data_IF_550263689475
#
_entry.id   IF_550263689475
#
_cell.length_a   1.000
_cell.length_b   1.000
_cell.length_c   1.000
_cell.angle_alpha   90.00
_cell.angle_beta   90.00
_cell.angle_gamma   90.00
#
_symmetry.space_group_name_H-M   'P 1'
#
loop_
_entity.id
_entity.type
_entity.pdbx_description
1 polymer ?
#
# COMPACT_ATOMS: atom_id res chain seq x y z
N UNK A 1 -10.90 13.14 -13.34
CA UNK A 1 -11.43 13.22 -12.63
C UNK A 1 -11.95 11.71 -12.06
N UNK A 2 -12.15 11.77 -10.75
CA UNK A 2 -12.57 10.41 -9.90
C UNK A 2 -13.99 9.93 -10.58
N UNK A 3 -13.94 8.79 -11.14
CA UNK A 3 -14.78 7.94 -10.77
C UNK A 3 -15.75 7.34 -9.75
N UNK A 4 -17.11 7.41 -9.88
CA UNK A 4 -18.01 7.25 -8.84
C UNK A 4 -17.27 5.84 -7.75
N UNK A 5 -17.45 5.16 -8.40
CA UNK A 5 -16.77 3.89 -7.10
C UNK A 5 -15.76 3.92 -6.58
N UNK A 6 -14.43 4.66 -7.38
CA UNK A 6 -13.60 4.88 -6.11
C UNK A 6 -13.88 6.32 -5.25
N UNK A 7 -14.51 7.27 -5.64
CA UNK A 7 -15.60 8.04 -4.42
C UNK A 7 -15.82 7.17 -3.44
N UNK A 8 -16.97 6.41 -4.09
CA UNK A 8 -17.66 5.62 -2.72
C UNK A 8 -15.94 4.77 -1.91
N UNK A 9 -15.01 4.08 -2.44
CA UNK A 9 -14.30 3.16 -1.61
C UNK A 9 -13.41 4.54 -0.97
N UNK A 10 -12.90 5.50 -1.87
CA UNK A 10 -12.38 6.72 -0.64
C UNK A 10 -12.90 7.22 0.43
N UNK A 11 -14.16 7.52 0.07
CA UNK A 11 -15.65 7.89 1.25
C UNK A 11 -15.14 7.11 2.58
N UNK A 12 -15.23 5.68 2.06
CA UNK A 12 -15.78 4.16 3.09
C UNK A 12 -14.28 4.98 3.82
N UNK A 13 -13.03 4.86 2.97
CA UNK A 13 -11.41 4.76 3.57
C UNK A 13 -11.74 6.25 4.77
N UNK A 14 -12.14 7.49 4.13
CA UNK A 14 -11.82 8.37 4.99
C UNK A 14 -12.73 8.35 6.58
N UNK A 15 -13.61 7.04 6.28
CA UNK A 15 -14.69 7.44 7.50
C UNK A 15 -13.73 6.02 8.53
N UNK A 16 -12.95 5.29 8.30
CA UNK A 16 -12.01 4.24 9.19
C UNK A 16 -11.40 5.24 10.13
N UNK A 17 -11.32 4.67 11.38
CA UNK A 17 -10.57 5.31 12.44
C UNK A 17 -9.05 5.40 12.48
N UNK A 18 -8.34 6.68 12.63
CA UNK A 18 -6.78 6.32 12.30
C UNK A 18 -6.42 6.82 10.77
N UNK A 19 -7.72 7.20 9.56
CA UNK A 19 -7.15 7.39 8.39
C UNK A 19 -7.24 9.10 8.85
N UNK A 20 -6.07 9.53 8.16
CA UNK A 20 -5.38 10.87 8.07
C UNK A 20 -6.43 11.84 6.78
N UNK A 21 -6.03 10.73 5.45
CA UNK A 21 -6.47 11.24 4.40
C UNK A 21 -6.34 10.04 3.44
N UNK A 22 -7.22 10.24 2.51
CA UNK A 22 -7.11 9.50 1.26
C UNK A 22 -7.49 9.57 0.03
N UNK A 23 -6.99 9.38 -1.18
CA UNK A 23 -6.90 10.00 -2.41
C UNK A 23 -6.76 9.52 -3.39
N UNK A 24 -6.99 9.63 -4.59
CA UNK A 24 -6.45 8.99 -6.25
C UNK A 24 -5.38 9.84 -6.41
N UNK A 25 -4.08 9.42 -6.40
CA UNK A 25 -2.96 10.27 -6.76
C UNK A 25 -2.91 10.08 -8.37
N UNK A 26 -1.95 11.81 -8.35
CA UNK A 26 -1.55 12.29 -10.09
C UNK A 26 -3.05 13.01 -10.15
N UNK A 27 -3.21 12.24 -11.95
CA UNK A 27 -4.35 13.08 -12.55
C UNK A 27 -5.72 12.75 -12.44
N UNK A 28 -5.62 11.13 -11.76
CA UNK A 28 -7.24 10.56 -10.74
C UNK A 28 -7.42 9.19 -12.05
N UNK A 29 -8.59 8.91 -11.78
CA UNK A 29 -8.79 7.46 -12.67
C UNK A 29 -8.28 6.36 -11.62
N UNK A 30 -8.80 5.21 -12.27
CA UNK A 30 -8.51 3.50 -11.99
C UNK A 30 -7.40 3.13 -11.43
N UNK A 31 -6.05 3.62 -11.31
CA UNK A 31 -4.55 3.16 -11.57
C UNK A 31 -4.51 2.82 -9.95
N UNK A 32 -4.41 3.76 -9.52
CA UNK A 32 -4.12 3.46 -7.71
C UNK A 32 -4.96 4.54 -6.43
N UNK A 33 -5.32 4.01 -5.29
CA UNK A 33 -5.88 4.80 -4.61
C UNK A 33 -4.80 5.24 -3.86
N UNK A 34 -4.26 5.57 -2.28
CA UNK A 34 -3.68 6.01 -0.93
C UNK A 34 -4.81 6.22 -0.08
N UNK A 35 -4.08 6.07 0.86
CA UNK A 35 -4.44 6.10 2.32
C UNK A 35 -3.18 6.54 3.04
N UNK A 36 -3.09 7.83 3.97
CA UNK A 36 -2.48 8.25 4.95
C UNK A 36 -3.11 7.79 6.10
N UNK A 37 -2.39 6.63 6.93
CA UNK A 37 -3.06 6.49 8.28
C UNK A 37 -1.94 6.59 9.45
N UNK A 38 -2.32 7.18 10.38
CA UNK A 38 -1.56 7.46 12.24
C UNK A 38 -1.18 6.61 12.75
N UNK A 39 -1.69 5.35 12.28
CA UNK A 39 -1.29 3.91 12.91
C UNK A 39 -0.99 2.38 12.62
N UNK A 40 -0.35 1.60 12.80
CA UNK A 40 -0.17 0.67 12.15
C UNK A 40 -1.53 -0.61 12.21
N UNK A 41 -2.43 -0.25 13.48
CA UNK A 41 -3.61 -1.09 13.57
C UNK A 41 -4.62 -0.31 12.23
N UNK A 42 -4.65 1.30 12.40
CA UNK A 42 -5.72 1.92 11.40
C UNK A 42 -4.78 1.25 9.63
N UNK A 43 -3.67 1.25 9.37
CA UNK A 43 -3.24 0.54 8.07
C UNK A 43 -3.45 -0.98 8.27
N UNK A 44 -3.48 -1.57 8.88
CA UNK A 44 -3.88 -3.13 8.83
C UNK A 44 -5.66 -3.07 8.65
N UNK A 45 -6.70 -2.67 9.51
CA UNK A 45 -7.87 -1.91 9.16
C UNK A 45 -8.30 -2.09 7.50
N UNK A 46 -7.78 -1.14 7.26
CA UNK A 46 -7.29 -0.37 5.83
C UNK A 46 -7.40 -1.63 4.48
N UNK A 47 -6.49 -2.21 4.74
CA UNK A 47 -5.73 -2.99 3.92
C UNK A 47 -6.66 -4.37 4.15
N UNK A 48 -7.17 -5.04 5.00
CA UNK A 48 -8.03 -5.46 5.37
C UNK A 48 -9.12 -5.25 4.38
N UNK A 49 -9.93 -3.83 4.43
CA UNK A 49 -10.98 -3.50 3.55
C UNK A 49 -11.24 -3.22 2.31
N UNK A 50 -10.05 -2.59 2.06
CA UNK A 50 -9.57 -2.91 0.20
C UNK A 50 -9.72 -4.45 -0.25
N UNK A 51 -8.50 -5.14 0.95
CA UNK A 51 -8.45 -6.36 -0.07
C UNK A 51 -10.07 -7.13 0.12
N UNK A 52 -10.92 -7.13 1.06
CA UNK A 52 -12.35 -7.41 0.46
C UNK A 52 -13.09 -6.90 -0.58
N UNK A 53 -12.64 -5.64 -1.19
CA UNK A 53 -13.13 -5.17 -2.20
C UNK A 53 -12.82 -5.12 -3.86
N UNK A 54 -11.76 -5.93 -3.32
CA UNK A 54 -10.16 -6.85 -4.18
C UNK A 54 -9.35 -5.62 -5.04
N UNK A 55 -9.20 -4.75 -4.00
CA UNK A 55 -7.76 -3.14 -4.53
C UNK A 55 -7.10 -4.15 -3.74
N UNK A 56 -5.54 -4.24 -4.65
CA UNK A 56 -4.35 -4.64 -3.77
C UNK A 56 -4.03 -3.58 -3.17
N UNK A 57 -3.53 -4.22 -1.37
CA UNK A 57 -3.07 -3.16 -0.63
C UNK A 57 -1.44 -2.92 -1.01
N UNK A 58 -0.78 -2.07 -0.91
CA UNK A 58 0.72 -1.67 -1.10
C UNK A 58 1.48 -1.30 0.31
N UNK A 59 1.56 -1.99 1.10
CA UNK A 59 2.21 -1.95 1.82
C UNK A 59 3.29 -0.90 2.28
N UNK A 60 3.38 0.67 2.08
CA UNK A 60 4.76 1.65 1.87
C UNK A 60 4.31 2.35 2.61
N UNK A 61 6.21 3.03 3.20
CA UNK A 61 5.87 3.71 3.81
C UNK A 61 6.42 5.63 3.73
N UNK A 62 6.12 6.33 3.99
CA UNK A 62 7.24 7.32 3.89
C UNK A 62 8.66 7.05 3.50
N UNK A 63 9.23 7.52 2.59
CA UNK A 63 10.67 7.90 2.41
C UNK A 63 11.61 8.91 1.65
N UNK A 64 11.92 9.76 2.80
CA UNK A 64 12.52 11.15 2.08
C UNK A 64 13.87 10.57 0.99
N UNK A 65 14.15 9.72 1.12
CA UNK A 65 15.18 9.38 0.21
C UNK A 65 15.19 9.10 -1.40
N UNK A 66 15.58 10.34 -2.00
CA UNK A 66 14.72 10.34 -3.39
C UNK A 66 16.11 9.13 -4.28
N UNK A 67 16.82 9.59 -5.43
CA UNK A 67 17.46 8.74 -6.26
C UNK A 67 18.50 8.43 -5.62
N UNK A 68 19.00 7.16 -5.64
CA UNK A 68 20.37 6.58 -4.87
C UNK A 68 20.99 6.12 -5.59
N UNK A 69 22.37 5.98 -6.10
CA UNK A 69 23.11 5.37 -6.87
C UNK A 69 23.34 3.85 -5.94
N UNK A 70 23.46 2.56 -6.30
CA UNK A 70 23.65 1.66 -5.64
C UNK A 70 25.03 1.11 -5.92
N UNK A 71 26.17 0.18 -4.82
CA UNK A 71 27.73 -0.16 -5.21
C UNK A 71 27.41 -1.37 -6.19
N UNK A 72 26.46 -2.10 -5.90
CA UNK A 72 25.80 -3.26 -6.15
C UNK A 72 24.07 -3.65 -6.87
N UNK A 73 23.92 -4.52 -6.63
CA UNK A 73 22.48 -4.84 -7.38
C UNK A 73 22.01 -5.00 -6.00
N UNK A 74 20.79 -4.49 -5.61
CA UNK A 74 19.81 -4.75 -4.51
C UNK A 74 20.33 -6.02 -3.85
N UNK A 75 19.01 -6.61 -5.13
CA UNK A 75 18.61 -8.28 -4.73
C UNK A 75 20.50 -9.29 -4.15
N UNK A 76 21.72 -9.10 -4.32
CA UNK A 76 22.26 -9.40 -4.16
C UNK A 76 22.62 -9.47 -2.72
N UNK A 77 22.25 -8.33 -2.15
CA UNK A 77 21.96 -8.65 -0.52
C UNK A 77 20.81 -9.30 0.28
N UNK A 78 19.49 -9.66 -1.02
CA UNK A 78 18.97 -10.74 -0.25
C UNK A 78 18.79 -12.14 -1.16
N UNK A 79 19.98 -12.79 -1.17
CA UNK A 79 20.29 -14.21 -0.98
C UNK A 79 20.12 -14.81 -0.12
N UNK A 80 19.24 -14.41 1.22
CA UNK A 80 18.52 -15.06 1.82
C UNK A 80 17.14 -15.06 1.88
N UNK A 81 16.39 -14.02 0.77
CA UNK A 81 15.02 -14.16 0.65
C UNK A 81 14.69 -14.90 0.02
N UNK A 82 15.23 -16.19 -0.53
CA UNK A 82 14.90 -17.05 -1.29
C UNK A 82 14.57 -18.24 -0.65
N UNK A 83 15.62 -18.50 0.15
CA UNK A 83 15.35 -19.61 1.54
C UNK A 83 14.49 -19.21 2.71
N UNK A 84 14.01 -18.17 2.41
CA UNK A 84 12.68 -17.54 3.52
C UNK A 84 11.64 -17.74 2.88
N UNK A 85 11.52 -17.37 1.38
CA UNK A 85 10.08 -17.83 0.73
C UNK A 85 10.29 -19.60 0.53
N UNK A 86 10.62 -20.26 0.60
CA UNK A 86 10.77 -21.63 0.14
C UNK A 86 10.41 -22.46 1.77
N UNK A 87 10.77 -21.89 3.01
CA UNK A 87 10.44 -22.30 3.93
C UNK A 87 8.75 -21.86 4.18
N UNK A 88 8.04 -20.76 3.50
CA UNK A 88 6.60 -20.42 4.15
C UNK A 88 5.68 -22.10 3.38
N UNK A 89 5.10 -22.83 4.06
CA UNK A 89 3.99 -23.56 3.49
C UNK A 89 2.38 -22.83 3.39
N UNK A 90 1.98 -22.98 2.15
CA UNK A 90 1.02 -23.11 2.19
C UNK A 90 0.26 -24.19 2.81
N UNK A 91 -0.51 -24.09 3.72
CA UNK A 91 -1.92 -24.92 4.40
C UNK A 91 -3.10 -24.20 3.31
#
# INVERSE_FOLDING_TARGET
>A
IEPESQTRLLDATMEMEGVLLAGVPGAGGFDAVFAITLRESARSNVSQAWTSLGVLPMLVREDAQGVRLESVDPREKEKDLSSAISSVRLE
#
